data_IF_822102140718
#
_entry.id   IF_822102140718
#
_cell.length_a   1.000
_cell.length_b   1.000
_cell.length_c   1.000
_cell.angle_alpha   90.00
_cell.angle_beta   90.00
_cell.angle_gamma   90.00
#
_symmetry.space_group_name_H-M   'P 1'
#
loop_
_entity.id
_entity.type
_entity.pdbx_description
1 polymer ?
#
# COMPACT_ATOMS: atom_id res chain seq x y z
N UNK A 1 -14.76 -11.61 7.62
CA UNK A 1 -15.94 -11.30 6.63
C UNK A 1 -15.84 -11.69 6.12
N UNK A 2 -16.92 -12.66 4.96
CA UNK A 2 -17.13 -12.99 4.11
C UNK A 2 -16.46 -11.91 2.38
N UNK A 3 -16.21 -12.65 1.78
CA UNK A 3 -15.98 -12.06 0.46
C UNK A 3 -17.18 -10.89 0.02
N UNK A 4 -18.18 -12.08 -0.14
CA UNK A 4 -19.50 -11.21 -0.55
C UNK A 4 -20.16 -9.97 0.13
N UNK A 5 -19.46 -9.30 1.36
CA UNK A 5 -19.52 -8.59 2.13
C UNK A 5 -18.69 -7.40 2.26
N UNK A 6 -17.60 -7.92 1.13
CA UNK A 6 -16.90 -6.48 1.03
C UNK A 6 -17.73 -5.63 0.16
N UNK A 7 -16.99 -4.23 0.62
CA UNK A 7 -17.44 -3.08 -0.76
C UNK A 7 -16.65 -3.47 -1.85
N UNK A 8 -17.32 -2.93 -3.32
CA UNK A 8 -16.83 -3.00 -4.03
C UNK A 8 -16.09 -2.20 -4.62
N UNK A 9 -16.52 -0.52 -4.10
CA UNK A 9 -15.58 0.64 -4.16
C UNK A 9 -15.22 1.44 -3.07
N UNK A 10 -14.36 2.39 -3.08
CA UNK A 10 -14.24 3.59 -2.35
C UNK A 10 -15.37 4.04 -1.77
N UNK A 11 -15.98 4.73 -2.46
CA UNK A 11 -17.70 5.21 -2.35
C UNK A 11 -18.69 4.02 -1.20
N UNK A 12 -18.66 3.02 -1.72
CA UNK A 12 -19.10 1.82 -0.39
C UNK A 12 -18.92 1.53 0.71
N UNK A 13 -17.47 1.94 0.58
CA UNK A 13 -16.52 1.29 1.68
C UNK A 13 -16.82 3.07 2.66
N UNK A 14 -16.57 3.98 2.14
CA UNK A 14 -17.38 5.45 2.65
C UNK A 14 -18.59 5.39 3.51
N UNK A 15 -19.22 4.43 3.19
CA UNK A 15 -20.86 4.14 3.77
C UNK A 15 -20.84 3.30 5.23
N UNK A 16 -20.13 2.26 5.08
CA UNK A 16 -19.93 1.32 6.09
C UNK A 16 -19.38 1.55 7.42
N UNK A 17 -20.60 2.64 7.87
CA UNK A 17 -20.74 3.50 9.39
C UNK A 17 -20.18 2.36 10.81
N UNK A 18 -20.73 1.04 10.27
CA UNK A 18 -20.67 -0.35 11.61
C UNK A 18 -18.64 -0.45 11.61
N UNK A 19 -18.22 -0.11 10.62
CA UNK A 19 -16.67 -0.21 10.82
C UNK A 19 -16.13 1.23 11.53
N UNK A 20 -16.43 1.97 12.01
CA UNK A 20 -16.15 3.26 12.46
C UNK A 20 -15.05 2.74 13.65
N UNK A 21 -14.06 2.68 13.90
CA UNK A 21 -12.54 2.55 14.72
C UNK A 21 -12.10 1.72 14.53
N UNK A 22 -12.94 0.53 13.26
CA UNK A 22 -12.32 -0.93 12.94
C UNK A 22 -11.36 -0.92 11.84
N UNK A 23 -11.45 0.37 11.34
CA UNK A 23 -10.16 0.75 10.31
C UNK A 23 -8.96 1.24 10.65
N UNK A 24 -7.88 1.02 10.53
CA UNK A 24 -6.74 1.36 10.28
C UNK A 24 -6.10 2.40 9.29
N UNK A 25 -5.30 3.13 9.25
CA UNK A 25 -4.29 3.70 8.27
C UNK A 25 -2.72 4.10 8.46
N UNK A 26 -2.03 3.93 7.60
CA UNK A 26 -0.45 4.47 8.24
C UNK A 26 -0.28 5.74 7.51
N UNK A 27 0.01 6.28 8.92
CA UNK A 27 0.15 8.23 8.94
C UNK A 27 1.44 8.55 8.42
N UNK A 28 1.97 7.92 7.38
CA UNK A 28 3.28 8.08 6.19
C UNK A 28 2.69 8.18 5.13
N UNK A 29 1.72 7.36 4.61
CA UNK A 29 1.49 6.90 3.18
C UNK A 29 1.26 7.80 2.83
N UNK A 30 1.02 9.21 2.61
CA UNK A 30 0.88 10.34 1.43
C UNK A 30 0.85 10.06 0.38
N UNK A 31 1.40 8.95 -0.18
CA UNK A 31 1.41 8.60 -1.75
C UNK A 31 -0.01 7.79 -1.39
N UNK A 32 -0.55 7.01 -0.99
CA UNK A 32 -1.79 6.71 -1.24
C UNK A 32 -2.97 7.73 -1.53
N UNK A 33 -2.50 9.00 -0.63
CA UNK A 33 -3.77 9.97 -0.60
C UNK A 33 -3.57 10.69 -1.96
N UNK A 34 -2.38 11.02 -2.43
CA UNK A 34 -2.15 11.23 -3.78
C UNK A 34 -2.85 10.38 -4.70
N UNK A 35 -2.65 9.13 -4.37
CA UNK A 35 -3.00 8.36 -6.11
C UNK A 35 -4.69 8.34 -6.20
N UNK A 36 -5.15 8.46 -4.94
CA UNK A 36 -6.79 8.85 -4.72
C UNK A 36 -6.90 9.53 -5.30
N UNK A 37 -6.03 11.26 -5.43
CA UNK A 37 -6.85 12.48 -5.86
C UNK A 37 -6.16 12.55 -7.28
N UNK A 38 -5.25 11.62 -7.89
CA UNK A 38 -5.31 11.65 -9.10
C UNK A 38 -6.21 10.66 -9.94
N UNK A 39 -6.66 9.82 -9.22
CA UNK A 39 -7.64 9.28 -9.53
C UNK A 39 -9.08 9.30 -9.95
N UNK A 40 -9.60 10.06 -8.43
CA UNK A 40 -11.03 11.02 -8.46
C UNK A 40 -11.19 12.67 -8.74
N UNK A 41 -10.06 13.19 -9.12
CA UNK A 41 -9.65 14.46 -8.95
C UNK A 41 -9.88 14.59 -7.80
N UNK A 42 -8.99 16.24 -8.09
CA UNK A 42 -8.76 17.24 -6.97
C UNK A 42 -9.64 17.13 -5.57
N UNK A 43 -10.71 17.57 -6.25
CA UNK A 43 -12.07 18.01 -5.76
C UNK A 43 -12.75 16.64 -5.00
N UNK A 44 -13.12 15.92 -5.48
CA UNK A 44 -13.80 14.68 -5.58
C UNK A 44 -13.27 13.51 -4.58
N UNK A 45 -12.01 13.37 -5.28
CA UNK A 45 -11.11 12.34 -4.76
C UNK A 45 -10.61 13.16 -2.68
N UNK A 46 -10.51 14.24 -2.64
CA UNK A 46 -10.88 15.07 -1.18
C UNK A 46 -12.03 14.29 -0.50
N UNK A 47 -12.99 14.58 -1.38
CA UNK A 47 -14.56 15.13 -0.51
C UNK A 47 -14.50 13.41 -0.15
N UNK A 48 -14.04 12.36 -1.18
CA UNK A 48 -14.27 10.60 -0.67
C UNK A 48 -13.48 10.71 0.33
N UNK A 49 -12.19 10.86 0.31
CA UNK A 49 -11.58 10.82 1.63
C UNK A 49 -12.14 11.65 3.05
N UNK A 50 -12.66 12.81 2.71
CA UNK A 50 -13.57 13.07 4.13
C UNK A 50 -14.35 12.63 4.19
N UNK A 51 -15.37 11.80 3.62
CA UNK A 51 -16.19 11.16 3.96
C UNK A 51 -15.71 9.58 4.33
N UNK A 52 -14.60 9.18 4.14
CA UNK A 52 -14.17 8.13 4.98
C UNK A 52 -14.04 8.31 6.12
N UNK A 53 -13.02 9.46 6.39
CA UNK A 53 -12.47 9.97 7.62
C UNK A 53 -13.78 10.12 8.99
N UNK A 54 -14.89 11.15 8.01
CA UNK A 54 -15.81 11.50 9.14
C UNK A 54 -16.84 9.97 8.89
N UNK A 55 -16.98 8.62 8.43
CA UNK A 55 -17.38 7.73 8.58
C UNK A 55 -17.16 6.62 9.77
N UNK A 56 -15.99 6.32 8.88
CA UNK A 56 -15.13 5.60 9.47
C UNK A 56 -13.98 5.59 10.36
N UNK A 57 -13.62 6.94 11.05
CA UNK A 57 -12.89 7.69 11.29
C UNK A 57 -11.89 6.61 11.77
N UNK A 58 -10.89 6.28 10.85
CA UNK A 58 -9.76 5.45 11.02
C UNK A 58 -8.42 5.71 11.95
N UNK A 59 -8.70 4.77 12.63
CA UNK A 59 -7.17 4.63 13.59
C UNK A 59 -5.99 5.13 12.59
N UNK A 60 -5.32 6.24 13.05
CA UNK A 60 -3.49 6.24 12.64
C UNK A 60 -2.80 5.82 12.99
N UNK A 61 -2.07 4.49 12.84
CA UNK A 61 -0.59 4.16 12.79
C UNK A 61 0.23 4.20 12.57
N UNK A 62 1.44 3.56 13.16
CA UNK A 62 2.59 3.99 12.62
C UNK A 62 3.34 2.82 12.22
N UNK A 63 3.38 3.04 10.99
CA UNK A 63 4.35 1.52 10.59
C UNK A 63 3.26 0.78 9.81
N UNK A 64 3.56 0.38 8.58
CA UNK A 64 2.49 -0.90 7.82
C UNK A 64 2.90 -2.63 8.10
N UNK A 65 3.60 -2.75 8.62
CA UNK A 65 3.92 -4.18 9.04
C UNK A 65 3.59 -3.89 10.64
N UNK A 66 3.38 -3.36 11.59
CA UNK A 66 2.71 -3.26 12.71
C UNK A 66 1.13 -3.34 12.47
N UNK A 67 0.56 -2.39 11.70
CA UNK A 67 -0.43 -2.11 10.93
C UNK A 67 -1.09 -3.66 10.41
N UNK A 68 -0.68 -4.49 8.98
CA UNK A 68 -0.67 -5.90 8.99
C UNK A 68 -1.17 -6.86 9.82
N UNK A 69 0.07 -6.62 10.54
CA UNK A 69 -0.27 -7.68 12.29
C UNK A 69 -1.18 -7.38 13.00
N UNK A 70 -1.32 -6.20 13.60
CA UNK A 70 -2.50 -5.45 14.35
C UNK A 70 -4.01 -6.35 13.68
N UNK A 71 -4.13 -6.26 11.98
CA UNK A 71 -5.21 -6.51 11.32
C UNK A 71 -5.29 -8.16 11.43
N UNK A 72 -3.80 -8.67 11.14
CA UNK A 72 -3.97 -10.30 11.30
C UNK A 72 -4.61 -10.40 12.62
N UNK A 73 -4.43 -9.87 13.85
CA UNK A 73 -4.25 -10.43 15.42
C UNK A 73 -5.78 -10.02 15.33
N UNK A 74 -6.79 -9.40 14.84
CA UNK A 74 -8.47 -8.60 14.76
C UNK A 74 -8.17 -7.98 15.74
N UNK A 75 -7.18 -6.85 15.87
CA UNK A 75 -7.31 -5.26 16.40
C UNK A 75 -8.47 -4.86 15.47
N UNK A 76 -7.88 -4.46 14.28
CA UNK A 76 -8.95 -3.71 13.12
C UNK A 76 -9.64 -5.16 12.52
N UNK A 77 -10.42 -4.68 11.71
CA UNK A 77 -10.95 -5.42 10.64
C UNK A 77 -10.13 -5.22 8.60
N UNK A 78 -10.02 -3.77 8.91
CA UNK A 78 -9.45 -3.22 7.52
C UNK A 78 -8.06 -2.85 7.67
N UNK A 79 -7.08 -2.59 7.14
CA UNK A 79 -5.80 -1.70 7.02
C UNK A 79 -6.03 -1.38 5.55
N UNK A 80 -6.10 0.22 5.16
CA UNK A 80 -6.93 0.76 4.26
C UNK A 80 -5.71 1.29 3.53
N UNK A 81 -4.59 1.60 3.89
CA UNK A 81 -3.88 2.00 2.92
C UNK A 81 -2.34 1.45 2.95
N UNK A 82 -2.30 -0.44 3.60
CA UNK A 82 -1.14 -1.60 3.38
C UNK A 82 -0.59 -1.78 2.26
N UNK A 83 0.38 -1.82 2.37
CA UNK A 83 1.22 -2.65 1.24
C UNK A 83 0.66 -3.93 1.02
N UNK A 84 0.74 -4.80 -0.42
CA UNK A 84 0.47 -5.65 -0.41
C UNK A 84 1.57 -6.94 0.01
N UNK A 85 2.72 -6.58 -0.50
CA UNK A 85 3.79 -7.25 0.33
C UNK A 85 3.97 -7.58 2.16
N UNK A 86 3.35 -6.52 2.49
CA UNK A 86 3.43 -6.62 4.40
C UNK A 86 2.24 -7.22 4.67
N UNK A 87 1.46 -6.99 4.16
CA UNK A 87 0.10 -7.94 4.17
C UNK A 87 -0.04 -9.61 3.66
N UNK A 88 0.79 -9.60 2.82
CA UNK A 88 1.33 -11.25 2.29
C UNK A 88 2.49 -11.70 3.43
N UNK A 89 3.19 -11.05 3.99
CA UNK A 89 4.00 -11.75 4.73
C UNK A 89 3.64 -11.82 5.91
N UNK A 90 2.57 -11.01 6.26
CA UNK A 90 2.03 -11.60 7.65
C UNK A 90 1.00 -13.15 7.31
N UNK A 91 -0.13 -13.02 5.75
CA UNK A 91 -0.70 -14.21 5.80
C UNK A 91 0.37 -15.36 5.32
N UNK A 92 1.15 -15.37 4.90
CA UNK A 92 2.40 -16.42 4.44
C UNK A 92 2.81 -16.90 6.11
N UNK A 93 2.80 -15.95 6.96
CA UNK A 93 3.49 -16.69 8.27
C UNK A 93 1.97 -17.13 8.80
N UNK A 94 1.26 -17.08 9.15
CA UNK A 94 -0.44 -17.87 9.36
C UNK A 94 -1.47 -16.35 9.71
N UNK A 95 -0.79 -15.46 9.50
CA UNK A 95 -1.92 -14.23 9.91
C UNK A 95 -3.12 -14.48 9.47
N UNK A 96 -4.26 -14.01 10.33
CA UNK A 96 -5.60 -14.60 9.37
C UNK A 96 -5.43 -12.60 8.84
N UNK A 97 -5.13 -12.28 7.82
CA UNK A 97 -5.63 -11.30 6.80
C UNK A 97 -5.32 -12.07 5.56
N UNK A 98 -5.80 -11.39 5.02
CA UNK A 98 -6.55 -11.39 3.18
C UNK A 98 -5.83 -9.89 2.61
N UNK A 99 -5.76 -9.76 0.88
CA UNK A 99 -6.10 -8.91 0.19
C UNK A 99 -7.05 -8.43 -0.29
N UNK A 100 -7.97 -7.41 -0.26
CA UNK A 100 -8.54 -7.14 -1.02
C UNK A 100 -8.64 -5.65 -1.63
N UNK A 101 -8.93 -6.15 -2.85
CA UNK A 101 -8.79 -4.68 -3.76
C UNK A 101 -9.79 -3.89 -4.37
N UNK A 102 -9.68 -2.56 -4.09
CA UNK A 102 -10.12 -1.75 -4.69
C UNK A 102 -9.35 -0.82 -6.32
N UNK A 103 -10.55 0.14 -7.04
CA UNK A 103 -10.26 0.82 -7.71
C UNK A 103 -9.82 1.93 -7.07
N UNK A 104 -8.98 3.06 -7.13
CA UNK A 104 -7.52 2.73 -7.64
C UNK A 104 -6.58 1.75 -6.67
N UNK A 105 -5.90 1.34 -7.45
CA UNK A 105 -4.55 0.60 -6.70
C UNK A 105 -3.46 1.50 -6.90
N UNK A 106 -2.75 1.55 -5.99
CA UNK A 106 -1.85 3.07 -5.63
C UNK A 106 -0.60 2.03 -6.23
N UNK A 107 0.36 2.06 -7.01
CA UNK A 107 1.54 1.22 -7.33
C UNK A 107 2.56 2.38 -6.93
N UNK A 108 3.45 1.70 -6.23
CA UNK A 108 5.01 1.90 -5.37
C UNK A 108 5.95 1.17 -6.65
N UNK A 109 7.03 1.94 -6.55
CA UNK A 109 8.41 0.98 -7.03
C UNK A 109 9.38 1.34 -6.07
N UNK A 110 9.75 0.46 -5.60
CA UNK A 110 11.08 0.15 -4.95
C UNK A 110 12.01 0.60 -5.94
N UNK A 111 13.12 1.49 -5.54
CA UNK A 111 14.32 1.80 -6.38
C UNK A 111 15.75 1.44 -5.48
N UNK A 112 16.51 0.96 -6.59
CA UNK A 112 17.73 0.80 -6.02
C UNK A 112 18.63 1.90 -6.67
N UNK A 113 19.87 2.13 -6.07
CA UNK A 113 20.65 3.24 -6.51
C UNK A 113 21.95 2.82 -6.14
N UNK A 114 23.04 3.16 -6.94
CA UNK A 114 24.57 3.21 -6.37
C UNK A 114 24.90 4.80 -5.98
N UNK A 115 24.85 4.43 -5.27
CA UNK A 115 25.70 6.30 -4.88
C UNK A 115 26.29 6.49 -5.55
N UNK A 116 27.03 7.96 -6.40
CA UNK A 116 27.45 8.47 -6.81
C UNK A 116 29.08 8.50 -6.32
N UNK A 117 29.15 8.86 -5.36
CA UNK A 117 30.39 8.77 -4.45
C UNK A 117 30.51 7.56 -3.32
N UNK A 118 29.94 6.17 -4.09
CA UNK A 118 30.19 5.62 -3.22
C UNK A 118 31.99 4.78 -3.35
N UNK A 119 32.41 4.15 -2.30
CA UNK A 119 33.91 4.03 -1.70
C UNK A 119 34.02 2.99 -2.73
N UNK A 120 32.96 1.92 -2.75
CA UNK A 120 33.10 0.90 -3.63
C UNK A 120 32.40 0.74 -5.08
N UNK A 121 32.41 1.49 -6.16
CA UNK A 121 31.62 1.73 -7.05
C UNK A 121 31.15 0.56 -7.83
N UNK A 122 32.14 -0.93 -8.15
CA UNK A 122 32.30 -1.73 -8.88
C UNK A 122 31.07 -2.76 -7.98
N UNK A 123 31.09 -3.11 -6.69
CA UNK A 123 30.75 -3.95 -5.50
C UNK A 123 29.39 -3.29 -5.35
N UNK A 124 29.42 -1.88 -5.50
CA UNK A 124 27.53 -1.42 -5.57
C UNK A 124 27.26 -1.57 -6.79
N UNK A 125 27.51 -1.58 -7.92
CA UNK A 125 26.84 -2.06 -9.59
C UNK A 125 26.47 -3.22 -8.93
N UNK A 126 27.13 -4.49 -8.53
CA UNK A 126 27.23 -5.58 -8.82
C UNK A 126 26.22 -6.16 -7.93
N UNK A 127 25.87 -5.56 -6.63
CA UNK A 127 24.89 -5.52 -5.98
C UNK A 127 23.21 -4.95 -6.32
N UNK A 128 23.50 -4.47 -7.01
CA UNK A 128 22.63 -3.82 -7.71
C UNK A 128 21.73 -4.66 -8.67
N UNK A 129 22.81 -5.17 -9.59
CA UNK A 129 22.66 -5.96 -10.90
C UNK A 129 22.00 -7.10 -10.26
N UNK A 130 22.64 -7.76 -9.12
CA UNK A 130 21.91 -8.89 -8.34
C UNK A 130 20.67 -8.68 -7.50
N UNK A 131 20.56 -7.59 -7.26
CA UNK A 131 19.24 -7.35 -6.39
C UNK A 131 18.25 -7.36 -7.93
N UNK A 132 18.43 -7.26 -9.10
CA UNK A 132 17.34 -7.50 -10.44
C UNK A 132 17.87 -8.81 -10.92
N UNK A 133 18.55 -9.58 -10.17
CA UNK A 133 18.61 -11.00 -10.52
C UNK A 133 17.27 -11.93 -10.72
N UNK A 134 16.88 -12.92 -11.10
CA UNK A 134 15.99 -13.82 -10.62
C UNK A 134 16.22 -14.14 -10.09
N UNK A 135 17.10 -14.59 -9.36
CA UNK A 135 17.75 -15.48 -8.00
C UNK A 135 17.01 -14.41 -6.61
N UNK A 136 17.55 -13.36 -6.89
CA UNK A 136 16.88 -12.66 -5.96
C UNK A 136 15.49 -12.01 -5.68
N UNK A 137 15.02 -12.00 -7.08
CA UNK A 137 13.56 -11.43 -7.11
C UNK A 137 12.81 -12.74 -6.67
N UNK A 138 12.82 -14.17 -6.75
CA UNK A 138 12.43 -15.15 -6.58
C UNK A 138 12.81 -14.99 -5.19
N UNK A 139 13.50 -14.83 -4.63
CA UNK A 139 13.90 -15.09 -3.27
C UNK A 139 12.92 -13.78 -2.21
N UNK A 140 13.19 -12.99 -2.82
CA UNK A 140 12.16 -12.00 -2.37
C UNK A 140 10.54 -11.83 -2.28
N UNK A 141 10.36 -12.81 -3.52
CA UNK A 141 9.09 -13.19 -3.53
C UNK A 141 8.27 -13.94 -2.70
N UNK A 142 9.72 -14.96 -1.83
CA UNK A 142 8.86 -15.72 -0.46
C UNK A 142 8.27 -15.11 0.75
N UNK A 143 8.57 -14.00 0.70
CA UNK A 143 8.15 -12.62 1.62
C UNK A 143 7.23 -12.02 1.12
N UNK A 144 6.58 -12.46 0.08
CA UNK A 144 5.34 -11.63 -0.44
C UNK A 144 5.77 -10.15 -1.32
N UNK A 145 6.86 -10.07 -1.75
CA UNK A 145 7.39 -9.00 -2.52
C UNK A 145 6.73 -9.17 -3.64
N UNK A 146 6.49 -8.74 -4.80
CA UNK A 146 5.66 -8.72 -5.86
C UNK A 146 7.33 -8.26 -6.69
N UNK A 147 7.50 -9.48 -7.48
CA UNK A 147 8.74 -9.37 -8.15
C UNK A 147 8.50 -8.55 -9.26
N UNK A 148 9.88 -7.48 -10.00
CA UNK A 148 9.40 -6.65 -11.24
C UNK A 148 10.04 -7.37 -12.68
N UNK A 149 10.63 -8.62 -12.28
CA UNK A 149 10.31 -9.82 -13.34
C UNK A 149 9.11 -10.35 -14.00
N UNK A 150 9.44 -10.59 -15.25
CA UNK A 150 8.50 -11.24 -15.35
C UNK A 150 8.29 -12.30 -15.89
N UNK A 151 9.59 -12.98 -15.41
CA UNK A 151 9.67 -14.78 -15.39
C UNK A 151 9.94 -15.42 -13.74
N UNK A 152 9.56 -14.33 -12.73
CA UNK A 152 9.26 -14.46 -11.49
C UNK A 152 8.33 -14.53 -11.10
N UNK A 153 7.31 -15.67 -10.57
CA UNK A 153 6.09 -15.37 -9.93
C UNK A 153 5.76 -14.45 -8.88
N UNK A 154 4.88 -14.23 -8.76
CA UNK A 154 4.33 -13.96 -7.24
C UNK A 154 4.13 -14.91 -6.41
N UNK A 155 4.04 -14.83 -4.83
CA UNK A 155 3.89 -16.02 -3.63
C UNK A 155 2.74 -15.21 -2.68
N UNK A 156 1.78 -15.47 -2.84
CA UNK A 156 1.28 -16.46 -3.50
C UNK A 156 0.96 -16.53 -4.82
N UNK A 157 1.01 -17.01 -6.25
CA UNK A 157 0.46 -16.91 -7.73
C UNK A 157 -0.91 -15.84 -7.35
N UNK A 158 -0.75 -15.53 -8.89
CA UNK A 158 -2.19 -14.56 -9.03
C UNK A 158 -2.06 -13.57 -8.26
N UNK A 159 -1.33 -12.96 -7.37
CA UNK A 159 -1.66 -11.62 -7.10
C UNK A 159 -1.17 -10.51 -7.90
N UNK A 160 -0.30 -10.38 -8.96
CA UNK A 160 0.20 -9.95 -9.85
C UNK A 160 -1.12 -9.47 -10.55
N UNK A 161 -1.37 -10.55 -11.06
CA UNK A 161 -3.31 -10.63 -11.89
C UNK A 161 -4.45 -10.18 -11.35
N UNK A 162 -3.86 -10.69 -9.71
CA UNK A 162 -5.27 -9.41 -9.15
C UNK A 162 -4.90 -8.17 -9.27
N UNK A 163 -3.81 -7.53 -8.72
CA UNK A 163 -3.70 -6.09 -8.66
C UNK A 163 -3.89 -5.58 -9.76
N UNK A 164 -3.47 -6.00 -11.60
CA UNK A 164 -3.42 -5.62 -12.52
C UNK A 164 -4.84 -5.58 -13.05
N UNK A 165 -5.49 -6.48 -12.72
CA UNK A 165 -7.17 -6.16 -13.51
C UNK A 165 -8.10 -5.30 -12.66
N UNK A 166 -7.22 -4.51 -11.65
CA UNK A 166 -7.33 -3.40 -11.27
C UNK A 166 -6.93 -2.14 -11.86
N UNK A 167 -7.48 -0.65 -11.99
CA UNK A 167 -7.32 0.45 -12.63
C UNK A 167 -6.08 0.63 -11.13
N UNK A 168 -4.64 0.68 -12.26
CA UNK A 168 -3.54 0.96 -11.44
C UNK A 168 -3.18 2.58 -11.55
N UNK A 169 -2.48 3.30 -10.28
CA UNK A 169 -2.21 4.96 -10.53
C UNK A 169 -0.73 4.60 -10.19
N UNK A 170 -0.20 4.96 -10.84
CA UNK A 170 1.60 5.07 -10.67
C UNK A 170 1.76 6.38 -10.22
N UNK A 171 2.02 6.53 -8.61
CA UNK A 171 2.32 8.02 -8.08
C UNK A 171 4.17 7.84 -7.86
N UNK A 172 4.47 8.86 -8.34
CA UNK A 172 5.59 9.74 -8.00
C UNK A 172 5.59 11.14 -7.57
N UNK A 173 6.04 11.32 -6.77
CA UNK A 173 6.32 12.91 -6.06
C UNK A 173 7.74 13.30 -6.22
N UNK A 174 7.91 14.35 -6.23
CA UNK A 174 9.24 15.54 -5.98
C UNK A 174 9.24 15.27 -4.76
N UNK A 175 10.55 15.82 -3.56
CA UNK A 175 10.06 16.12 -2.42
C UNK A 175 9.40 16.96 -2.07
N UNK A 176 9.43 17.75 -2.70
CA UNK A 176 8.39 19.21 -2.61
C UNK A 176 6.73 19.02 -2.66
N UNK A 177 6.25 17.98 -3.49
CA UNK A 177 5.13 17.14 -3.56
C UNK A 177 4.93 16.57 -2.60
N UNK A 178 5.85 15.44 -1.88
CA UNK A 178 5.92 15.26 -0.88
C UNK A 178 5.64 15.58 0.68
N UNK A 179 6.55 16.86 0.70
CA UNK A 179 5.68 17.34 1.76
C UNK A 179 4.20 18.11 1.87
N UNK A 180 3.75 19.12 0.53
CA UNK A 180 3.04 18.89 0.32
C UNK A 180 1.73 17.74 0.75
N UNK A 181 1.74 16.67 -0.25
CA UNK A 181 0.97 15.80 0.42
C UNK A 181 0.67 15.40 1.56
N UNK A 182 1.83 15.42 2.46
CA UNK A 182 1.83 14.56 4.14
C UNK A 182 1.27 16.21 4.61
N UNK A 183 1.42 17.39 4.58
CA UNK A 183 0.29 18.75 5.09
C UNK A 183 -1.05 17.85 4.89
N UNK A 184 -1.36 17.78 3.61
CA UNK A 184 -2.82 17.66 3.23
C UNK A 184 -3.09 16.35 3.73
N UNK A 185 -2.21 15.30 4.19
CA UNK A 185 -2.62 13.69 5.08
C UNK A 185 -3.06 14.18 6.31
N UNK A 186 -2.15 15.05 7.07
CA UNK A 186 -1.65 14.95 8.05
C UNK A 186 -3.67 15.91 8.37
N UNK A 187 -3.71 17.01 7.75
CA UNK A 187 -4.86 17.82 7.87
C UNK A 187 -5.91 16.88 7.64
N UNK A 188 -6.11 16.03 7.15
CA UNK A 188 -7.60 14.89 6.77
C UNK A 188 -7.53 13.94 8.13
N UNK A 189 -6.37 13.73 8.04
CA UNK A 189 -6.53 12.21 9.03
C UNK A 189 -6.22 12.23 10.62
N UNK A 190 -5.57 13.34 11.15
CA UNK A 190 -4.66 13.79 12.50
C UNK A 190 -5.20 15.33 13.02
N UNK A 191 -5.96 16.02 12.20
CA UNK A 191 -6.41 17.31 12.74
C UNK A 191 -5.55 18.23 12.83
N UNK A 192 -4.31 18.35 12.21
CA UNK A 192 -2.95 19.07 12.50
C UNK A 192 -2.53 20.52 10.99
#
# INVERSE_FOLDING_TARGET
MKASELPRSYEEFAQRKEWAGKVAIDGTDNEWLKGMVQYYGERDGIELIKRIVATLRPVVTDGHLAMARATGAGEYWVSLNNYVNLSMNVKLAGGAIDIWVLDPVTLFFGQVGVNAKAPHPSAARLAANFMLSRECQAFLARFGRLPTRKDVQSNPPGVIEMLTQKKVVTVLMSPEEERKWQRQFDQLFKGR
#
